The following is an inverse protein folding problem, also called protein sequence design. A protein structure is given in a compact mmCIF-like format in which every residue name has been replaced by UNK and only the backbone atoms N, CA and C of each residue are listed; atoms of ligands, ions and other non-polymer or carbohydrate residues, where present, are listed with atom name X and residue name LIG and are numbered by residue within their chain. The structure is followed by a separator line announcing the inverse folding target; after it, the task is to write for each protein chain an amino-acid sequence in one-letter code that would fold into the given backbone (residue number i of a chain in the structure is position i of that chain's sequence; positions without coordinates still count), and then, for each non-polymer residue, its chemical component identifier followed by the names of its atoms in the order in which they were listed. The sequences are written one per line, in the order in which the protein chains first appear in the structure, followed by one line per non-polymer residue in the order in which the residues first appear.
data_IF_006232713004
#
_entry.id   IF_006232713004
#
_cell.length_a   1.000
_cell.length_b   1.000
_cell.length_c   1.000
_cell.angle_alpha   90.00
_cell.angle_beta   90.00
_cell.angle_gamma   90.00
#
_symmetry.space_group_name_H-M   'P 1'
#
loop_
_entity.id
_entity.type
_entity.pdbx_description
1 polymer ?
#
# COMPACT_ATOMS: atom_id res chain seq x y z
N UNK A 1 -21.69 -13.65 16.97
CA UNK A 1 -20.29 -13.98 16.57
C UNK A 1 -19.58 -13.30 16.32
N UNK A 2 -18.51 -11.97 16.96
CA UNK A 2 -17.87 -11.25 16.26
C UNK A 2 -16.54 -12.23 15.51
N UNK A 3 -17.08 -11.88 13.73
CA UNK A 3 -16.44 -12.63 13.31
C UNK A 3 -14.60 -11.80 13.12
N UNK A 4 -13.88 -12.31 13.93
CA UNK A 4 -12.46 -11.84 14.31
C UNK A 4 -11.71 -12.05 13.09
N UNK A 5 -11.48 -10.89 12.21
CA UNK A 5 -10.47 -11.40 10.82
C UNK A 5 -9.49 -12.27 10.94
N UNK A 6 -9.42 -13.03 10.39
CA UNK A 6 -8.03 -13.94 10.54
C UNK A 6 -6.93 -13.57 10.38
N UNK A 7 -5.72 -14.54 10.88
CA UNK A 7 -4.57 -14.04 11.11
C UNK A 7 -3.87 -13.35 10.00
N UNK A 8 -4.15 -14.30 8.26
CA UNK A 8 -3.69 -13.91 7.28
C UNK A 8 -4.30 -12.80 6.83
N UNK A 9 -5.53 -12.49 6.96
CA UNK A 9 -6.20 -11.45 6.61
C UNK A 9 -5.40 -9.95 6.92
N UNK A 10 -5.27 -10.66 8.09
CA UNK A 10 -4.47 -8.91 8.97
C UNK A 10 -3.21 -8.92 8.62
N UNK A 11 -2.48 -9.87 8.38
CA UNK A 11 -1.36 -9.75 7.71
C UNK A 11 -0.83 -9.08 6.39
N UNK A 12 -1.72 -9.54 5.70
CA UNK A 12 -1.72 -9.22 4.26
C UNK A 12 -1.88 -7.26 4.37
N UNK A 13 -3.25 -7.47 5.57
CA UNK A 13 -3.46 -5.68 5.33
C UNK A 13 -2.19 -5.25 5.94
N UNK A 14 -1.24 -5.59 6.67
CA UNK A 14 -0.58 -4.97 7.34
C UNK A 14 0.72 -4.89 6.12
N UNK A 15 1.18 -5.46 5.35
CA UNK A 15 1.55 -5.73 4.27
C UNK A 15 1.63 -4.91 3.09
N UNK A 16 0.21 -4.77 2.91
CA UNK A 16 -0.54 -3.21 1.48
C UNK A 16 -0.24 -1.73 2.57
N UNK A 17 -0.61 -2.21 3.95
CA UNK A 17 -0.68 -0.85 4.68
C UNK A 17 1.03 -0.03 4.61
N UNK A 18 1.67 -0.86 4.95
CA UNK A 18 3.07 -0.73 4.39
C UNK A 18 3.37 -0.41 3.16
N UNK A 19 3.39 -0.83 2.17
CA UNK A 19 3.59 -0.44 0.92
C UNK A 19 2.71 0.69 0.00
N UNK A 20 1.54 0.94 0.78
CA UNK A 20 0.69 2.01 0.19
C UNK A 20 0.80 3.27 1.12
N UNK A 21 2.13 3.40 1.64
CA UNK A 21 2.59 4.47 2.66
C UNK A 21 2.99 6.12 1.58
N UNK A 22 2.23 6.97 1.73
CA UNK A 22 2.55 8.06 1.05
C UNK A 22 3.14 9.15 1.75
N UNK A 23 4.21 10.28 1.35
CA UNK A 23 4.39 11.35 2.09
C UNK A 23 3.50 12.39 2.53
N UNK A 24 3.32 12.59 3.77
CA UNK A 24 2.79 13.71 3.85
C UNK A 24 3.53 14.77 5.76
N UNK A 25 3.54 15.51 4.60
CA UNK A 25 4.48 16.42 5.77
C UNK A 25 5.98 16.23 6.41
N UNK A 26 6.06 15.61 7.40
CA UNK A 26 7.06 14.82 7.62
C UNK A 26 7.22 13.48 7.90
N UNK A 27 6.23 12.97 7.62
CA UNK A 27 5.93 11.35 8.13
C UNK A 27 5.30 10.37 6.73
N UNK A 28 5.69 9.38 6.73
CA UNK A 28 4.82 8.21 5.78
C UNK A 28 4.09 8.08 6.60
N UNK A 29 2.62 8.06 5.61
CA UNK A 29 1.05 7.96 6.69
C UNK A 29 0.66 6.92 5.69
N UNK A 30 0.11 5.52 5.68
CA UNK A 30 -0.42 4.32 5.13
C UNK A 30 -1.59 4.96 4.35
N UNK A 31 -2.20 4.66 3.09
CA UNK A 31 -3.79 5.33 2.61
C UNK A 31 -5.02 4.13 3.01
N UNK A 32 -4.92 4.50 4.14
CA UNK A 32 -5.98 3.59 4.65
C UNK A 32 -7.36 3.55 4.29
N UNK A 33 -7.99 4.46 3.13
CA UNK A 33 -8.81 4.34 2.39
C UNK A 33 -8.92 3.47 1.34
N UNK A 34 -7.33 3.59 0.56
CA UNK A 34 -7.51 2.90 -0.58
C UNK A 34 -7.50 1.27 -0.12
N UNK A 35 -6.60 0.73 0.80
CA UNK A 35 -6.14 -0.48 1.20
C UNK A 35 -7.98 -1.24 1.85
N UNK A 36 -8.50 -0.12 2.43
CA UNK A 36 -9.73 -0.32 2.99
C UNK A 36 -10.80 -0.64 1.45
N UNK A 37 -10.32 -0.51 0.51
CA UNK A 37 -11.57 -0.57 -0.60
C UNK A 37 -10.92 -1.68 -1.62
N UNK A 38 -9.62 -2.42 -1.48
CA UNK A 38 -8.73 -3.37 -1.70
C UNK A 38 -9.04 -5.12 -0.80
N UNK A 39 -9.31 -4.44 0.14
CA UNK A 39 -9.35 -5.60 1.30
C UNK A 39 -10.86 -5.71 1.68
N UNK A 40 -12.18 -5.25 1.22
CA UNK A 40 -13.05 -4.92 1.84
C UNK A 40 -13.48 -5.04 3.16
N UNK A 41 -12.65 -3.77 3.98
CA UNK A 41 -12.54 -3.49 5.19
C UNK A 41 -13.18 -2.03 5.42
N UNK A 42 -13.29 -1.58 6.68
CA UNK A 42 -13.47 -0.05 7.21
C UNK A 42 -12.18 0.08 7.53
N UNK A 43 -12.20 1.61 6.86
CA UNK A 43 -11.31 2.29 7.36
C UNK A 43 -10.09 2.43 9.00
N UNK A 44 -11.51 2.23 9.82
CA UNK A 44 -11.21 2.16 11.11
C UNK A 44 -10.81 0.60 11.52
N UNK A 45 -10.89 -0.31 10.83
CA UNK A 45 -10.50 -1.74 10.82
C UNK A 45 -9.16 -1.82 10.89
N UNK A 46 -8.86 -0.92 9.66
CA UNK A 46 -7.12 -1.06 9.21
C UNK A 46 -6.49 -0.30 10.30
N UNK A 47 -6.97 1.28 10.83
CA UNK A 47 -6.21 1.56 11.81
C UNK A 47 -5.66 0.95 12.94
N UNK A 48 -6.93 0.05 13.38
CA UNK A 48 -6.71 -0.38 14.44
C UNK A 48 -5.70 -1.96 14.19
N UNK A 49 -5.60 -2.38 12.54
CA UNK A 49 -4.87 -3.53 12.60
C UNK A 49 -3.38 -2.74 12.46
N UNK A 50 -3.08 -1.79 11.95
CA UNK A 50 -1.93 -1.02 12.05
C UNK A 50 -1.05 -0.82 13.16
N UNK A 51 -1.88 -0.06 14.16
CA UNK A 51 -1.51 0.19 15.20
C UNK A 51 -1.39 -1.18 16.35
N UNK A 52 -1.80 -2.19 16.00
CA UNK A 52 -1.27 -3.54 16.56
C UNK A 52 -0.34 -4.42 15.49
N UNK A 53 0.25 -3.64 14.39
CA UNK A 53 1.09 -4.11 13.34
C UNK A 53 1.98 -4.81 13.79
N UNK A 54 2.89 -4.76 14.64
CA UNK A 54 4.02 -5.67 15.20
C UNK A 54 4.00 -6.84 15.79
N UNK A 55 2.56 -6.56 16.64
CA UNK A 55 2.09 -7.80 16.76
C UNK A 55 1.21 -8.92 15.98
N UNK A 56 0.72 -8.41 15.00
CA UNK A 56 0.47 -9.02 13.93
C UNK A 56 1.72 -9.82 13.45
N UNK A 57 2.66 -9.33 12.94
CA UNK A 57 3.75 -9.61 12.24
C UNK A 57 4.31 -10.82 13.41
N UNK A 58 4.66 -10.65 14.50
CA UNK A 58 5.58 -11.86 15.42
C UNK A 58 3.86 -12.86 15.54
N UNK A 59 2.93 -12.77 15.31
CA UNK A 59 2.14 -13.47 15.23
C UNK A 59 1.76 -14.83 13.92
N UNK A 60 2.09 -13.65 12.59
CA UNK A 60 2.28 -14.53 11.40
C UNK A 60 3.83 -14.84 11.29
N UNK A 61 4.01 -14.95 11.28
CA UNK A 61 5.55 -15.54 11.24
C UNK A 61 5.88 -16.60 12.50
N UNK A 62 4.96 -16.44 13.36
CA UNK A 62 4.93 -18.02 14.59
C UNK A 62 4.15 -18.56 13.84
N UNK A 63 2.58 -18.46 13.36
CA UNK A 63 1.32 -19.61 13.11
C UNK A 63 1.19 -19.56 11.65
N UNK A 64 1.61 -18.89 10.36
CA UNK A 64 1.61 -19.02 9.52
C UNK A 64 2.50 -20.22 8.76
N UNK A 65 2.50 -20.96 7.77
CA UNK A 65 3.50 -21.41 7.03
C UNK A 65 4.38 -20.65 5.88
N UNK A 66 5.71 -20.93 5.93
CA UNK A 66 6.53 -19.89 5.36
C UNK A 66 5.92 -19.75 4.00
N UNK A 67 4.85 -20.92 3.45
CA UNK A 67 4.40 -20.97 2.00
C UNK A 67 3.13 -19.88 1.90
N UNK A 68 2.57 -19.93 3.19
CA UNK A 68 1.94 -18.96 3.00
C UNK A 68 1.87 -17.29 3.20
N UNK A 69 3.06 -16.86 3.69
CA UNK A 69 4.29 -15.68 4.08
C UNK A 69 4.42 -15.32 2.98
N UNK A 70 5.27 -15.97 1.88
CA UNK A 70 5.37 -16.16 0.74
C UNK A 70 4.61 -15.72 -0.25
N UNK A 71 3.77 -16.27 -0.09
CA UNK A 71 2.55 -16.26 -1.48
C UNK A 71 1.99 -14.68 -1.05
N UNK A 72 1.67 -14.20 0.43
CA UNK A 72 1.30 -13.45 0.71
C UNK A 72 1.75 -11.57 0.20
N UNK A 73 3.37 -12.27 0.46
CA UNK A 73 4.48 -11.29 0.23
C UNK A 73 4.59 -11.11 -1.61
N UNK A 74 4.46 -12.10 -2.28
CA UNK A 74 5.22 -11.71 -3.62
C UNK A 74 3.54 -11.09 -4.58
N UNK A 75 2.45 -11.55 -3.65
CA UNK A 75 1.02 -11.05 -4.27
C UNK A 75 0.64 -9.45 -3.75
N UNK A 76 1.55 -8.86 -2.86
CA UNK A 76 1.61 -7.46 -2.07
C UNK A 76 2.96 -6.57 -3.37
N UNK A 77 3.99 -7.76 -3.18
CA UNK A 77 5.05 -6.85 -4.66
C UNK A 77 4.12 -6.55 -5.49
N UNK A 78 3.72 -7.31 -6.43
CA UNK A 78 2.82 -7.42 -7.49
C UNK A 78 2.31 -6.26 -7.63
N UNK A 79 1.40 -6.15 -6.92
CA UNK A 79 0.55 -4.89 -6.47
C UNK A 79 0.97 -3.93 -6.33
N UNK A 80 1.76 -3.41 -5.64
CA UNK A 80 2.91 -2.51 -5.80
C UNK A 80 3.72 -2.42 -6.86
N UNK A 81 4.64 -3.35 -7.85
CA UNK A 81 4.90 -3.42 -9.02
C UNK A 81 3.43 -2.50 -10.31
N UNK A 82 2.41 -3.36 -10.16
CA UNK A 82 1.24 -2.65 -11.19
C UNK A 82 0.70 -1.43 -10.59
N UNK A 83 0.89 -0.82 -9.39
CA UNK A 83 0.41 0.74 -8.91
C UNK A 83 1.65 1.65 -9.43
N UNK A 84 2.49 1.27 -9.29
CA UNK A 84 4.03 2.32 -9.88
C UNK A 84 3.88 2.16 -10.98
N UNK A 85 3.58 1.28 -11.66
CA UNK A 85 3.39 1.01 -13.16
C UNK A 85 2.44 1.71 -13.66
N UNK A 86 1.26 1.77 -13.27
CA UNK A 86 -0.15 2.96 -13.11
C UNK A 86 0.22 4.37 -13.62
N UNK A 87 0.87 4.34 -12.22
CA UNK A 87 1.15 5.64 -11.87
C UNK A 87 1.86 6.79 -12.88
N UNK A 88 3.47 5.66 -13.11
CA UNK A 88 4.83 6.11 -13.76
C UNK A 88 3.84 6.45 -15.40
N UNK A 89 3.31 5.53 -16.06
CA UNK A 89 2.66 5.19 -17.12
C UNK A 89 1.16 6.23 -17.90
N UNK A 90 0.82 6.73 -16.78
CA UNK A 90 -0.26 7.47 -16.81
C UNK A 90 0.38 9.07 -17.59
N UNK A 91 2.10 9.28 -17.10
CA UNK A 91 2.15 10.33 -17.49
C UNK A 91 2.93 10.01 -18.49
N UNK A 92 3.58 9.53 -19.03
CA UNK A 92 4.41 8.30 -20.30
C UNK A 92 4.71 9.51 -21.12
N UNK A 93 3.32 10.39 -21.81
CA UNK A 93 3.57 10.84 -22.95
C UNK A 93 2.95 12.18 -23.04
N UNK A 94 2.82 12.72 -21.90
CA UNK A 94 1.94 14.10 -21.56
C UNK A 94 2.94 15.19 -21.92
N UNK A 95 3.10 16.19 -22.35
CA UNK A 95 3.73 17.26 -23.13
C UNK A 95 3.77 18.67 -22.12
N UNK A 96 4.60 18.11 -20.84
CA UNK A 96 4.48 19.01 -19.71
C UNK A 96 4.75 20.17 -20.11
N UNK A 97 5.31 20.62 -21.28
CA UNK A 97 5.64 22.52 -21.51
C UNK A 97 4.35 22.91 -21.63
N UNK A 98 3.10 22.04 -22.09
CA UNK A 98 1.86 22.73 -22.59
C UNK A 98 0.94 22.73 -21.14
N UNK A 99 1.20 21.79 -20.13
CA UNK A 99 0.57 21.43 -19.19
C UNK A 99 -0.06 22.97 -17.87
N UNK A 100 -0.81 22.59 -17.45
CA UNK A 100 -1.18 23.85 -16.28
C UNK A 100 -0.50 23.09 -15.39
N UNK A 101 -0.47 24.81 -13.95
CA UNK A 101 0.55 24.67 -13.50
C UNK A 101 0.17 23.34 -12.14
N UNK A 102 -1.35 23.71 -12.03
CA UNK A 102 -2.10 22.35 -11.32
C UNK A 102 -1.94 20.83 -11.45
N UNK A 103 -2.40 20.37 -12.56
CA UNK A 103 -2.33 19.29 -13.51
C UNK A 103 -0.46 19.14 -13.49
N UNK A 104 0.45 19.65 -13.44
CA UNK A 104 1.88 19.60 -13.52
C UNK A 104 2.55 19.20 -11.92
N UNK A 105 1.82 19.67 -10.92
CA UNK A 105 2.14 19.40 -10.00
C UNK A 105 1.51 17.78 -9.21
N UNK A 106 0.41 17.60 -10.05
CA UNK A 106 -0.39 16.31 -9.75
C UNK A 106 0.34 15.07 -10.20
N UNK A 107 0.82 15.50 -11.63
CA UNK A 107 2.10 14.64 -12.53
C UNK A 107 3.29 14.44 -11.68
N UNK A 108 3.53 15.45 -11.21
CA UNK A 108 4.97 14.99 -10.79
C UNK A 108 4.84 14.30 -8.51
N UNK A 109 3.76 14.84 -8.21
CA UNK A 109 2.92 13.74 -7.08
C UNK A 109 2.74 12.80 -7.58
N UNK A 110 2.34 12.20 -8.69
CA UNK A 110 2.13 11.20 -9.53
C UNK A 110 3.47 9.95 -9.18
N UNK A 111 4.18 10.80 -10.53
CA UNK A 111 5.66 10.16 -10.18
C UNK A 111 6.17 10.40 -8.79
N UNK A 112 6.71 10.73 -8.39
CA UNK A 112 7.14 10.77 -7.18
C UNK A 112 6.50 9.71 -6.40
N UNK A 113 5.19 9.52 -6.37
CA UNK A 113 5.01 8.14 -5.57
C UNK A 113 4.97 7.49 -6.24
N UNK A 114 5.32 7.18 -7.49
CA UNK A 114 5.27 5.54 -7.87
C UNK A 114 6.60 5.67 -8.02
N UNK A 115 7.69 6.17 -8.27
CA UNK A 115 9.29 5.99 -7.89
C UNK A 115 9.65 5.91 -6.23
N UNK A 116 8.95 6.38 -5.55
CA UNK A 116 8.87 5.53 -3.72
C UNK A 116 9.06 4.44 -3.78
N UNK A 117 7.16 3.81 -4.58
CA UNK A 117 6.82 2.41 -4.66
C UNK A 117 7.99 1.82 -5.33
N UNK A 118 8.77 1.79 -6.16
CA UNK A 118 10.01 0.97 -6.53
C UNK A 118 11.17 0.82 -6.17
N UNK A 119 11.40 2.04 -5.40
CA UNK A 119 12.55 2.44 -4.42
C UNK A 119 12.48 1.27 -3.20
N UNK A 120 11.34 1.30 -2.62
CA UNK A 120 11.02 0.36 -1.04
C UNK A 120 10.87 -0.76 -0.80
N UNK A 121 11.45 -0.98 -2.23
CA UNK A 121 11.61 -3.01 -2.48
C UNK A 121 12.95 -3.37 -1.61
#
# INVERSE_FOLDING_TARGET
MQNRTPLDKKYRAVKLLSASQRFWGSRFVPRFREVARELDMTPQNLITIWQNREAIEIRANRNLSQSQISNINENEIKQVEKRANQLLSKHENDDYSKMKVDKLIEAMDDMFEGLLLTLNR
#
